data_IF_885671602575
#
_entry.id   IF_885671602575
#
_cell.length_a   1.000
_cell.length_b   1.000
_cell.length_c   1.000
_cell.angle_alpha   90.00
_cell.angle_beta   90.00
_cell.angle_gamma   90.00
#
_symmetry.space_group_name_H-M   'P 1'
#
loop_
_entity.id
_entity.type
_entity.pdbx_description
1 polymer ?
#
# COMPACT_ATOMS: atom_id res chain seq x y z
N UNK A 1 23.49 -23.77 36.89
CA UNK A 1 22.73 -22.81 36.56
C UNK A 1 22.89 -22.63 35.16
N UNK A 2 21.59 -22.45 34.84
CA UNK A 2 21.79 -21.87 32.68
C UNK A 2 22.04 -20.64 32.74
N UNK A 3 23.53 -20.00 31.83
CA UNK A 3 23.87 -18.65 31.61
C UNK A 3 22.75 -18.16 31.04
N UNK A 4 21.62 -17.24 31.34
CA UNK A 4 20.89 -16.44 30.25
C UNK A 4 21.44 -16.36 29.44
N UNK A 5 21.70 -16.33 28.28
CA UNK A 5 21.91 -15.86 27.18
C UNK A 5 21.53 -14.31 27.05
N UNK A 6 22.36 -13.12 27.21
CA UNK A 6 21.91 -11.85 26.59
C UNK A 6 21.58 -11.97 25.18
N UNK A 7 20.14 -11.64 25.39
CA UNK A 7 19.41 -11.36 23.71
C UNK A 7 19.99 -10.30 23.42
N UNK A 8 20.76 -10.38 22.09
CA UNK A 8 21.48 -8.93 21.74
C UNK A 8 20.31 -7.97 21.40
N UNK A 9 20.75 -6.97 22.28
CA UNK A 9 20.09 -5.61 21.70
C UNK A 9 19.75 -4.83 20.67
N UNK A 10 20.68 -5.11 19.83
CA UNK A 10 20.65 -5.35 18.08
C UNK A 10 19.75 -6.00 17.19
N UNK A 11 19.08 -7.01 17.86
CA UNK A 11 18.08 -7.94 17.12
C UNK A 11 16.71 -7.17 17.23
N UNK A 12 16.42 -6.62 18.50
CA UNK A 12 15.27 -5.97 19.03
C UNK A 12 15.33 -4.90 18.35
N UNK A 13 16.24 -3.82 18.15
CA UNK A 13 16.42 -2.63 17.63
C UNK A 13 16.01 -2.56 16.24
N UNK A 14 16.43 -3.57 15.40
CA UNK A 14 16.04 -3.90 14.11
C UNK A 14 14.77 -4.61 13.58
N UNK A 15 14.13 -5.53 14.89
CA UNK A 15 12.61 -5.53 14.26
C UNK A 15 11.57 -4.37 15.05
N UNK A 16 12.02 -3.46 15.59
CA UNK A 16 11.45 -2.18 15.86
C UNK A 16 11.67 -1.30 14.87
N UNK A 17 12.57 -1.13 14.15
CA UNK A 17 12.67 -0.49 12.79
C UNK A 17 11.98 -1.19 11.73
N UNK A 18 12.10 -2.46 11.68
CA UNK A 18 10.81 -3.14 10.15
C UNK A 18 9.34 -2.58 10.95
N UNK A 19 9.09 -2.90 12.09
CA UNK A 19 7.88 -2.14 12.67
C UNK A 19 7.54 -0.82 12.63
N UNK A 20 8.23 0.22 12.65
CA UNK A 20 8.11 1.57 12.47
C UNK A 20 7.73 1.65 11.08
N UNK A 21 8.60 1.01 10.24
CA UNK A 21 8.89 1.06 9.00
C UNK A 21 7.31 0.88 7.87
N UNK A 22 6.85 -0.61 8.53
CA UNK A 22 5.40 -0.93 8.28
C UNK A 22 4.56 -0.30 8.70
N UNK A 23 4.80 0.38 9.46
CA UNK A 23 3.69 1.30 10.14
C UNK A 23 3.83 2.32 9.63
N UNK A 24 4.61 2.94 8.86
CA UNK A 24 4.99 4.16 8.27
C UNK A 24 4.37 4.23 6.48
N UNK A 25 4.57 2.83 6.18
CA UNK A 25 4.33 2.69 4.87
C UNK A 25 2.69 2.30 4.70
N UNK A 26 2.33 1.82 5.81
CA UNK A 26 0.43 1.73 6.33
C UNK A 26 -0.07 3.17 6.26
N UNK A 27 0.41 3.65 7.09
CA UNK A 27 0.21 5.40 7.04
C UNK A 27 0.63 6.49 5.63
N UNK A 28 0.91 5.72 4.98
CA UNK A 28 1.04 6.20 3.19
C UNK A 28 -0.67 5.88 2.58
N UNK A 29 -1.09 5.54 3.16
CA UNK A 29 -2.54 5.19 2.67
C UNK A 29 -3.44 6.31 2.37
N UNK A 30 -3.15 7.31 3.51
CA UNK A 30 -3.78 8.83 3.54
C UNK A 30 -2.78 9.99 2.44
N UNK A 31 -2.12 9.48 1.56
CA UNK A 31 -1.44 10.09 0.54
C UNK A 31 -2.12 9.55 -0.89
N UNK A 32 -1.94 10.93 -1.49
CA UNK A 32 -2.14 10.13 -3.18
C UNK A 32 -1.42 9.21 -3.29
N UNK A 33 -1.99 7.59 -3.38
CA UNK A 33 -1.71 6.82 -4.52
C UNK A 33 -1.50 6.61 -5.81
N UNK A 34 -2.48 7.62 -6.36
CA UNK A 34 -2.68 7.36 -8.21
C UNK A 34 -3.14 8.63 -8.66
N UNK A 35 -2.25 9.22 -9.25
CA UNK A 35 -2.92 10.43 -9.93
C UNK A 35 -3.33 10.04 -11.51
N UNK A 36 -3.96 10.75 -12.24
CA UNK A 36 -4.14 11.17 -13.59
C UNK A 36 -3.54 11.83 -14.05
N UNK A 37 -2.70 11.78 -14.94
CA UNK A 37 -1.77 12.51 -15.59
C UNK A 37 -2.01 13.04 -17.04
N UNK A 38 -2.82 14.39 -17.49
CA UNK A 38 -2.28 14.38 -19.44
C UNK A 38 -1.45 15.18 -19.54
N UNK A 39 -0.63 14.36 -20.21
CA UNK A 39 0.94 15.05 -20.00
C UNK A 39 1.72 15.65 -19.53
N UNK A 40 1.79 16.83 -18.94
CA UNK A 40 2.21 17.45 -18.13
C UNK A 40 1.60 17.70 -16.59
N UNK A 41 0.22 17.63 -17.04
CA UNK A 41 -1.08 17.91 -15.93
C UNK A 41 -1.46 17.36 -15.23
N UNK A 42 -1.49 17.26 -13.69
CA UNK A 42 -2.43 16.72 -13.10
C UNK A 42 -3.80 16.69 -13.54
N UNK A 43 -4.44 16.40 -13.48
CA UNK A 43 -5.94 16.04 -13.58
C UNK A 43 -6.91 15.73 -12.27
N UNK A 44 -6.66 14.65 -12.08
CA UNK A 44 -7.33 13.96 -10.81
C UNK A 44 -5.95 13.10 -9.75
N UNK A 45 -6.59 13.22 -8.23
CA UNK A 45 -5.40 12.71 -7.65
C UNK A 45 -6.42 12.01 -6.80
N UNK A 46 -5.84 10.75 -6.20
CA UNK A 46 -6.85 9.96 -5.49
C UNK A 46 -5.69 8.89 -4.43
N UNK A 47 -6.35 9.17 -3.13
CA UNK A 47 -5.22 8.70 -1.69
C UNK A 47 -5.59 7.03 -1.87
N UNK A 48 -4.89 6.68 -1.48
CA UNK A 48 -4.46 4.91 -1.10
C UNK A 48 -6.23 4.43 -0.71
N UNK A 49 -6.46 5.02 0.45
CA UNK A 49 -7.98 4.64 0.98
C UNK A 49 -9.16 4.67 -0.27
N UNK A 50 -9.10 6.02 -0.91
CA UNK A 50 -9.98 6.29 -2.49
C UNK A 50 -9.83 5.20 -3.19
N UNK A 51 -8.78 4.90 -3.58
CA UNK A 51 -8.09 3.84 -4.72
C UNK A 51 -8.47 2.32 -3.83
N UNK A 52 -7.91 2.16 -2.43
CA UNK A 52 -8.56 0.63 -2.04
C UNK A 52 -9.88 0.40 -1.50
N UNK A 53 -10.44 1.65 -1.51
CA UNK A 53 -12.33 1.53 -0.53
C UNK A 53 -13.09 1.74 -1.58
N UNK A 54 -12.30 2.26 -3.12
CA UNK A 54 -13.55 2.59 -3.43
C UNK A 54 -14.06 4.56 -3.17
N UNK A 55 -14.27 5.61 -4.57
CA UNK A 55 -14.74 6.61 -4.40
C UNK A 55 -16.04 7.18 -4.79
N UNK A 56 -17.08 7.64 -4.36
CA UNK A 56 -18.22 8.37 -4.74
C UNK A 56 -18.58 9.44 -4.06
N UNK A 57 -18.85 10.43 -5.09
CA UNK A 57 -19.46 12.07 -5.32
C UNK A 57 -20.74 11.78 -5.43
N UNK A 58 -21.74 12.78 -4.29
CA UNK A 58 -23.25 12.85 -4.78
C UNK A 58 -23.40 14.29 -4.95
N UNK A 59 -23.86 14.16 -5.90
CA UNK A 59 -23.98 15.36 -6.70
C UNK A 59 -25.55 15.71 -6.82
N UNK A 60 -25.77 17.10 -6.39
CA UNK A 60 -27.04 17.67 -5.80
C UNK A 60 -28.19 17.26 -7.13
N UNK A 61 -27.60 17.19 -8.31
CA UNK A 61 -28.80 17.22 -9.66
C UNK A 61 -29.20 15.71 -10.45
N UNK A 62 -27.67 14.83 -9.72
CA UNK A 62 -27.67 13.78 -10.70
C UNK A 62 -27.47 12.35 -9.89
N UNK A 63 -27.26 12.72 -8.08
CA UNK A 63 -27.60 11.61 -7.12
C UNK A 63 -25.87 11.13 -6.73
N UNK A 64 -25.30 10.16 -6.23
CA UNK A 64 -23.96 9.27 -6.20
C UNK A 64 -23.46 8.67 -7.46
N UNK A 65 -22.24 9.05 -7.83
CA UNK A 65 -21.51 8.89 -9.09
C UNK A 65 -20.34 8.17 -8.55
N UNK A 66 -20.12 6.79 -8.78
CA UNK A 66 -19.32 6.02 -8.42
C UNK A 66 -18.01 6.40 -9.45
N UNK A 67 -16.92 6.84 -8.73
CA UNK A 67 -15.76 6.70 -9.54
C UNK A 67 -14.99 5.18 -9.62
N UNK A 68 -14.54 5.39 -8.66
CA UNK A 68 -13.73 4.39 -8.16
C UNK A 68 -14.40 3.19 -7.19
N UNK A 69 -14.26 2.22 -7.99
CA UNK A 69 -14.69 0.70 -7.16
C UNK A 69 -13.87 0.61 -5.77
N UNK A 70 -14.24 -0.78 -4.97
CA UNK A 70 -13.42 -1.60 -3.75
C UNK A 70 -12.08 -2.57 -4.28
N UNK A 71 -10.66 -1.99 -4.14
CA UNK A 71 -9.58 -2.97 -5.19
C UNK A 71 -9.07 -3.75 -3.85
N UNK A 72 -9.37 -4.86 -3.97
CA UNK A 72 -8.66 -5.71 -3.62
C UNK A 72 -7.38 -5.64 -3.86
N UNK A 73 -6.60 -5.58 -4.78
CA UNK A 73 -4.91 -5.54 -4.71
C UNK A 73 -4.87 -4.21 -4.33
N UNK A 74 -5.21 -3.17 -4.12
CA UNK A 74 -4.77 -2.12 -4.13
C UNK A 74 -4.67 -1.98 -2.34
N UNK A 75 -5.77 -2.70 -1.91
CA UNK A 75 -6.08 -3.03 0.01
C UNK A 75 -4.76 -3.82 0.18
N UNK A 76 -4.49 -4.85 -0.61
CA UNK A 76 -3.62 -5.87 -0.33
C UNK A 76 -2.51 -5.62 0.34
N UNK A 77 -1.60 -4.76 0.21
CA UNK A 77 0.05 -4.05 0.24
C UNK A 77 -0.35 -3.61 1.41
N UNK A 78 -1.16 -3.00 2.08
CA UNK A 78 -1.67 -2.34 3.49
C UNK A 78 -1.63 -3.47 4.25
N UNK A 79 -2.56 -4.26 4.06
CA UNK A 79 -2.47 -6.21 5.12
C UNK A 79 -1.23 -6.73 5.25
N UNK A 80 -0.49 -6.79 3.75
CA UNK A 80 0.57 -7.46 4.01
C UNK A 80 1.74 -6.59 4.72
N UNK A 81 1.93 -5.50 4.89
CA UNK A 81 2.55 -4.48 5.35
C UNK A 81 2.39 -4.52 6.83
N UNK A 82 1.58 -4.64 7.63
CA UNK A 82 0.75 -5.12 8.68
C UNK A 82 0.86 -6.60 8.71
N UNK A 83 0.58 -7.42 8.54
CA UNK A 83 0.76 -8.93 8.57
C UNK A 83 2.99 -8.99 8.85
N UNK A 84 3.31 -8.63 8.21
CA UNK A 84 4.90 -8.57 7.98
C UNK A 84 4.92 -7.51 9.20
N UNK A 85 4.63 -6.66 9.88
CA UNK A 85 4.96 -6.50 10.78
C UNK A 85 4.99 -6.84 12.45
N UNK A 86 3.08 -7.58 12.00
CA UNK A 86 3.06 -8.52 13.03
C UNK A 86 3.99 -9.80 12.75
N UNK A 87 4.42 -10.39 12.13
CA UNK A 87 5.32 -11.99 11.84
C UNK A 87 7.07 -10.89 12.60
N UNK A 88 7.53 -9.96 12.02
CA UNK A 88 8.86 -9.61 12.29
C UNK A 88 8.68 -9.20 13.77
N UNK A 89 7.51 -8.62 14.52
CA UNK A 89 7.79 -8.73 15.91
C UNK A 89 7.55 -9.58 16.89
N UNK A 90 6.47 -10.70 16.45
CA UNK A 90 6.56 -12.41 16.93
C UNK A 90 8.09 -13.43 16.35
N UNK A 91 8.57 -12.96 15.63
CA UNK A 91 10.15 -13.14 15.18
C UNK A 91 11.04 -12.94 16.22
N UNK A 92 11.18 -11.35 16.82
CA UNK A 92 11.81 -11.02 17.46
C UNK A 92 11.46 -11.58 19.24
N UNK A 93 10.13 -12.17 19.70
CA UNK A 93 10.02 -12.82 21.03
C UNK A 93 10.19 -14.16 20.34
N UNK A 94 9.89 -15.03 20.00
CA UNK A 94 10.23 -16.62 19.67
C UNK A 94 11.58 -17.08 19.28
N UNK A 95 11.91 -17.91 19.50
CA UNK A 95 13.06 -18.72 20.25
C UNK A 95 13.45 -19.23 18.65
N UNK A 96 12.70 -19.82 17.37
CA UNK A 96 12.52 -20.08 16.51
C UNK A 96 12.83 -18.77 15.56
N UNK A 97 13.58 -17.78 15.46
CA UNK A 97 13.51 -16.68 14.84
C UNK A 97 13.90 -16.54 12.92
N UNK A 98 14.51 -17.29 12.73
CA UNK A 98 14.81 -17.40 11.58
C UNK A 98 13.95 -17.63 10.19
N UNK A 99 12.85 -18.72 10.31
CA UNK A 99 11.95 -18.65 9.70
C UNK A 99 10.56 -17.49 9.92
N UNK A 100 10.18 -17.00 10.70
CA UNK A 100 9.41 -15.59 10.72
C UNK A 100 10.04 -14.57 10.44
N UNK A 101 11.42 -14.57 10.09
CA UNK A 101 11.91 -13.60 9.45
C UNK A 101 12.15 -13.51 8.36
N UNK A 102 12.50 -14.74 7.40
CA UNK A 102 12.08 -14.92 5.73
C UNK A 102 10.57 -14.63 5.97
N UNK A 103 9.48 -15.38 6.72
CA UNK A 103 8.10 -14.92 6.15
C UNK A 103 7.70 -13.23 6.24
N UNK A 104 8.29 -12.60 7.59
CA UNK A 104 8.39 -11.16 7.42
C UNK A 104 8.85 -10.47 5.95
N UNK A 105 9.65 -10.58 5.62
CA UNK A 105 10.73 -10.18 4.47
C UNK A 105 9.90 -10.96 3.37
N UNK A 106 8.93 -11.86 3.26
CA UNK A 106 8.15 -12.50 2.13
C UNK A 106 7.27 -11.25 1.52
N UNK A 107 6.64 -11.54 3.22
CA UNK A 107 5.23 -9.62 3.26
C UNK A 107 5.77 -8.63 2.93
N UNK A 108 6.59 -7.86 3.73
CA UNK A 108 7.26 -6.83 2.86
C UNK A 108 7.73 -6.95 1.49
N UNK A 109 8.57 -8.21 1.51
CA UNK A 109 8.66 -7.28 -0.21
C UNK A 109 7.18 -7.40 -1.47
N UNK A 110 6.51 -8.16 -0.91
CA UNK A 110 5.41 -8.78 -1.48
C UNK A 110 4.19 -7.37 -1.87
N UNK A 111 4.10 -6.88 -0.24
CA UNK A 111 3.70 -5.66 -0.25
C UNK A 111 4.13 -4.25 -1.00
N UNK A 112 5.57 -4.18 -1.38
CA UNK A 112 6.25 -2.84 -2.12
C UNK A 112 6.21 -3.56 -3.49
N UNK A 113 6.21 -4.28 -3.93
CA UNK A 113 5.69 -4.75 -5.41
C UNK A 113 4.36 -3.97 -5.54
N UNK A 114 3.45 -4.40 -4.35
CA UNK A 114 2.02 -4.06 -5.00
C UNK A 114 1.99 -2.74 -4.94
N UNK A 115 2.35 -1.99 -4.04
CA UNK A 115 2.91 -0.21 -4.05
C UNK A 115 3.44 -0.09 -4.98
N UNK A 116 4.50 -0.50 -6.04
CA UNK A 116 4.64 0.05 -7.21
C UNK A 116 3.88 -0.16 -8.39
N UNK A 117 2.64 -0.99 -8.29
CA UNK A 117 1.99 -1.41 -9.32
C UNK A 117 0.58 -1.30 -8.92
N UNK A 118 0.49 -0.18 -7.91
CA UNK A 118 -0.67 0.32 -7.58
C UNK A 118 -1.47 0.85 -8.40
N UNK A 119 -0.77 1.35 -9.33
CA UNK A 119 -1.69 2.12 -10.77
C UNK A 119 -2.63 1.15 -11.75
N UNK A 120 -2.20 0.13 -11.90
CA UNK A 120 -2.19 -0.83 -12.83
C UNK A 120 -3.46 -1.85 -11.96
N UNK A 121 -3.80 -1.58 -11.40
CA UNK A 121 -5.01 -2.29 -10.24
C UNK A 121 -5.95 -1.46 -9.67
N UNK A 122 -6.38 -0.64 -9.98
CA UNK A 122 -6.88 0.99 -10.06
C UNK A 122 -8.41 -0.01 -10.34
N UNK A 123 -9.66 -0.15 -9.57
CA UNK A 123 -10.53 -0.74 -10.16
C UNK A 123 -11.76 0.55 -10.32
N UNK A 124 -12.00 0.45 -11.66
CA UNK A 124 -12.66 1.57 -11.78
C UNK A 124 -14.18 1.41 -11.76
N UNK A 125 -14.98 2.41 -11.95
CA UNK A 125 -16.53 2.01 -11.93
C UNK A 125 -17.29 2.36 -13.10
N UNK A 126 -18.05 1.50 -13.59
CA UNK A 126 -18.95 1.33 -14.60
C UNK A 126 -19.75 3.01 -14.78
N UNK A 127 -19.53 3.78 -15.66
CA UNK A 127 -20.81 5.05 -16.02
C UNK A 127 -21.99 4.38 -16.08
N UNK A 128 -22.96 4.06 -14.90
CA UNK A 128 -24.32 4.23 -15.49
C UNK A 128 -24.97 5.45 -14.82
N UNK A 129 -25.18 6.20 -16.00
CA UNK A 129 -25.80 7.27 -15.92
C UNK A 129 -26.53 8.15 -17.11
N UNK A 130 -27.36 8.33 -17.60
CA UNK A 130 -28.03 9.35 -18.83
C UNK A 130 -28.41 10.60 -18.66
N UNK A 131 -27.02 11.43 -18.84
CA UNK A 131 -26.99 12.98 -19.09
C UNK A 131 -26.07 13.43 -19.49
N UNK A 132 -26.37 14.93 -19.65
CA UNK A 132 -24.49 15.82 -20.69
C UNK A 132 -24.03 15.92 -19.18
N UNK A 133 -24.08 16.27 -18.19
CA UNK A 133 -22.68 16.04 -16.85
C UNK A 133 -22.28 14.75 -16.91
N UNK A 134 -23.17 13.37 -16.80
CA UNK A 134 -22.66 12.01 -17.43
C UNK A 134 -21.87 11.66 -18.24
N UNK A 135 -21.43 12.96 -19.40
CA UNK A 135 -20.74 12.69 -20.20
C UNK A 135 -19.04 13.18 -19.50
N UNK A 136 -19.58 13.93 -18.96
CA UNK A 136 -17.97 14.81 -18.12
C UNK A 136 -17.62 13.67 -17.30
N UNK A 137 -18.72 12.93 -16.39
CA UNK A 137 -17.74 11.55 -15.63
C UNK A 137 -17.63 10.84 -16.36
N UNK A 138 -18.44 10.26 -17.32
CA UNK A 138 -18.02 9.17 -18.18
C UNK A 138 -16.80 9.11 -18.65
N UNK A 139 -16.40 10.65 -19.27
CA UNK A 139 -14.69 10.73 -19.76
C UNK A 139 -14.31 10.96 -18.59
N UNK A 140 -13.96 11.46 -17.18
CA UNK A 140 -13.02 10.67 -16.49
C UNK A 140 -13.12 9.69 -16.42
N UNK A 141 -13.80 8.60 -16.12
CA UNK A 141 -14.08 6.97 -15.52
C UNK A 141 -13.38 6.54 -17.00
N UNK A 142 -13.95 6.63 -18.39
CA UNK A 142 -13.15 6.84 -19.42
C UNK A 142 -11.47 6.86 -19.86
N UNK A 143 -11.28 7.80 -19.39
CA UNK A 143 -10.04 7.90 -19.08
C UNK A 143 -9.10 7.25 -17.75
N UNK A 144 -10.09 6.94 -16.67
CA UNK A 144 -9.24 6.20 -15.81
C UNK A 144 -8.99 4.54 -16.56
N UNK A 145 -10.37 4.63 -17.30
CA UNK A 145 -10.46 2.69 -17.80
C UNK A 145 -8.78 2.81 -18.98
N UNK A 146 -8.54 3.86 -19.49
CA UNK A 146 -7.63 3.78 -20.37
C UNK A 146 -6.24 3.35 -19.79
N UNK A 147 -6.20 3.93 -18.46
CA UNK A 147 -4.89 3.33 -18.11
C UNK A 147 -3.30 4.07 -18.04
N UNK A 148 -2.86 4.29 -19.52
CA UNK A 148 -2.15 5.00 -20.05
C UNK A 148 -1.92 6.56 -19.23
N UNK A 149 -2.58 6.86 -18.62
CA UNK A 149 -2.59 8.58 -17.72
C UNK A 149 -2.69 8.10 -16.42
N UNK A 150 -2.84 6.59 -15.77
CA UNK A 150 -2.35 6.68 -14.58
C UNK A 150 -0.96 6.89 -14.28
N UNK A 151 -0.85 7.29 -13.20
CA UNK A 151 0.98 7.21 -12.65
C UNK A 151 0.51 7.33 -11.39
N UNK A 152 1.73 5.96 -10.92
CA UNK A 152 1.99 6.44 -9.17
C UNK A 152 2.08 7.44 -8.90
N UNK A 153 1.57 7.54 -7.55
CA UNK A 153 1.87 9.10 -7.10
C UNK A 153 2.67 8.96 -5.70
N UNK A 154 2.87 9.34 -4.90
CA UNK A 154 4.07 9.56 -4.16
C UNK A 154 3.67 8.91 -2.44
N UNK A 155 2.72 8.77 -2.72
CA UNK A 155 1.52 7.62 -1.15
C UNK A 155 1.97 6.02 -1.80
N UNK A 156 2.11 5.73 -3.09
CA UNK A 156 2.21 4.82 -2.86
C UNK A 156 3.85 4.20 -3.22
N UNK A 157 4.52 5.46 -4.08
CA UNK A 157 6.07 5.20 -3.90
C UNK A 157 6.84 5.06 -2.20
N UNK A 158 6.60 5.69 -1.97
CA UNK A 158 6.66 5.91 -0.02
C UNK A 158 6.33 4.73 0.48
N UNK A 159 5.05 4.64 0.41
CA UNK A 159 4.79 2.69 0.79
C UNK A 159 5.59 2.04 0.41
N UNK A 160 5.94 1.34 -0.98
CA UNK A 160 6.87 1.05 -1.60
C UNK A 160 7.97 0.75 -1.02
N UNK A 161 9.03 1.86 -0.57
CA UNK A 161 10.16 2.54 -0.43
C UNK A 161 10.13 1.68 1.33
N UNK A 162 9.00 2.36 2.17
CA UNK A 162 9.33 2.15 3.68
C UNK A 162 8.72 0.05 3.75
N UNK A 163 8.50 0.01 2.73
CA UNK A 163 8.08 -1.73 2.96
C UNK A 163 9.83 -2.39 2.47
N UNK A 164 10.18 -1.75 1.21
CA UNK A 164 11.85 -2.46 1.49
C UNK A 164 11.99 -2.19 2.34
N UNK A 165 12.81 -0.79 2.98
CA UNK A 165 13.30 -0.61 3.81
C UNK A 165 12.92 -1.33 5.25
N UNK A 166 11.64 -2.08 5.73
CA UNK A 166 11.02 -2.56 6.67
C UNK A 166 12.04 -4.54 6.45
N UNK A 167 11.79 -4.99 4.89
CA UNK A 167 11.99 -6.00 4.45
C UNK A 167 13.64 -6.10 4.79
N UNK A 168 14.18 -4.70 4.50
CA UNK A 168 15.99 -5.25 4.64
C UNK A 168 16.16 -5.13 5.95
N UNK A 169 15.20 -4.47 7.41
CA UNK A 169 15.60 -4.50 8.83
C UNK A 169 15.63 -5.84 8.87
N UNK A 170 13.87 -6.71 8.27
CA UNK A 170 13.83 -8.25 8.39
C UNK A 170 14.93 -9.07 8.29
N UNK A 171 15.44 -8.84 7.19
CA UNK A 171 16.53 -9.75 6.39
C UNK A 171 17.87 -9.15 7.41
N UNK A 172 18.20 -8.24 7.52
CA UNK A 172 19.32 -8.34 8.51
C UNK A 172 19.63 -8.48 9.99
N UNK A 173 18.11 -9.02 10.75
CA UNK A 173 18.32 -9.55 11.69
C UNK A 173 18.32 -11.29 11.64
N UNK A 174 18.24 -11.58 10.27
CA UNK A 174 18.80 -12.85 9.98
C UNK A 174 20.21 -13.37 10.58
N UNK A 175 21.03 -12.64 9.77
CA UNK A 175 22.22 -12.33 9.54
C UNK A 175 23.08 -11.81 11.20
N UNK A 176 22.89 -11.00 11.83
CA UNK A 176 22.53 -10.58 13.30
C UNK A 176 22.00 -11.29 14.21
N UNK A 177 22.75 -12.03 14.56
CA UNK A 177 22.12 -13.43 16.21
C UNK A 177 22.54 -12.81 17.45
#
# INVERSE_FOLDING_TARGET
MAKKRKKSTLGLVFSAGAVLFAIAAVCMMFLNAVELVSGENVLAQYTGVQVAFGYSETYPLIGEVKFLNFSIMNLLPYILALAGAVVALLAALSKKSFLLNIIAVACFVAAAVFFFTAASYVSVAGSEGSGTLNVLVKNIVDALKDGDNLKIAIGSLLGGVFSIVAAACSALKIFVK
#
